data_IF_084889165178
#
_entry.id   IF_084889165178
#
_cell.length_a   1.000
_cell.length_b   1.000
_cell.length_c   1.000
_cell.angle_alpha   90.00
_cell.angle_beta   90.00
_cell.angle_gamma   90.00
#
_symmetry.space_group_name_H-M   'P 1'
#
loop_
_entity.id
_entity.type
_entity.pdbx_description
1 polymer ?
#
# COMPACT_ATOMS: atom_id res chain seq x y z
N UNK A 1 0.46 1.31 -20.66
CA UNK A 1 1.34 1.11 -19.33
C UNK A 1 0.62 0.02 -18.46
N UNK A 2 -0.90 -0.75 -18.98
CA UNK A 2 -1.30 -1.67 -18.50
C UNK A 2 0.00 -2.84 -18.54
N UNK A 3 0.07 -3.08 -19.70
CA UNK A 3 1.30 -4.22 -20.01
C UNK A 3 2.57 -3.80 -18.84
N UNK A 4 3.12 -2.78 -19.04
CA UNK A 4 3.91 -2.59 -17.50
C UNK A 4 3.47 -2.95 -16.34
N UNK A 5 2.23 -2.50 -15.77
CA UNK A 5 1.82 -3.32 -14.49
C UNK A 5 1.84 -4.58 -14.24
N UNK A 6 1.06 -5.24 -15.16
CA UNK A 6 1.04 -6.66 -15.90
C UNK A 6 2.60 -7.10 -15.18
N UNK A 7 3.22 -6.77 -15.93
CA UNK A 7 4.62 -7.11 -16.03
C UNK A 7 5.53 -6.63 -14.57
N UNK A 8 4.98 -5.94 -14.11
CA UNK A 8 5.63 -5.24 -12.41
C UNK A 8 4.47 -6.06 -11.46
N UNK A 9 3.79 -6.79 -11.80
CA UNK A 9 2.97 -7.62 -10.93
C UNK A 9 3.74 -9.22 -11.36
N UNK A 10 3.86 -9.40 -12.37
CA UNK A 10 4.68 -11.00 -12.45
C UNK A 10 5.87 -10.80 -11.95
N UNK A 11 6.91 -10.23 -12.31
CA UNK A 11 7.74 -9.73 -11.15
C UNK A 11 7.84 -10.05 -9.82
N UNK A 12 6.62 -9.41 -9.26
CA UNK A 12 6.65 -9.69 -7.60
C UNK A 12 6.12 -10.77 -6.93
N UNK A 13 5.23 -11.47 -8.12
CA UNK A 13 4.93 -13.45 -7.72
C UNK A 13 6.18 -13.91 -8.71
N UNK A 14 7.27 -13.72 -8.91
CA UNK A 14 8.52 -14.07 -9.03
C UNK A 14 9.27 -13.83 -7.82
N UNK A 15 9.31 -13.03 -7.53
CA UNK A 15 10.33 -12.40 -6.32
C UNK A 15 11.44 -11.47 -6.53
N UNK A 16 11.58 -11.14 -7.73
CA UNK A 16 12.04 -9.96 -8.43
C UNK A 16 11.86 -8.57 -7.88
N UNK A 17 11.61 -8.15 -6.59
CA UNK A 17 11.18 -6.99 -6.32
C UNK A 17 12.01 -5.69 -6.76
N UNK A 18 13.29 -6.07 -7.17
CA UNK A 18 13.90 -4.85 -8.21
C UNK A 18 13.08 -4.33 -9.35
N UNK A 19 13.27 -5.48 -10.56
CA UNK A 19 12.71 -5.70 -12.08
C UNK A 19 10.81 -4.88 -11.66
N UNK A 20 10.42 -5.46 -10.52
CA UNK A 20 8.96 -4.72 -10.07
C UNK A 20 9.05 -3.47 -10.23
N UNK A 21 10.11 -3.31 -9.26
CA UNK A 21 10.21 -1.64 -9.14
C UNK A 21 10.38 -0.37 -10.22
N UNK A 22 11.61 -1.02 -10.88
CA UNK A 22 11.71 -0.60 -11.92
C UNK A 22 10.19 -0.40 -13.19
N UNK A 23 9.73 -1.93 -13.54
CA UNK A 23 8.58 -1.84 -14.14
C UNK A 23 7.50 -0.99 -13.71
N UNK A 24 7.30 -1.05 -12.41
CA UNK A 24 5.99 0.53 -11.85
C UNK A 24 6.33 1.33 -11.88
N UNK A 25 7.82 2.13 -11.86
CA UNK A 25 8.30 3.53 -12.27
C UNK A 25 8.04 3.66 -13.83
N UNK A 26 8.39 2.88 -14.89
CA UNK A 26 8.25 3.33 -16.07
C UNK A 26 6.44 3.30 -16.71
N UNK A 27 5.37 2.48 -15.66
CA UNK A 27 4.04 2.37 -15.78
C UNK A 27 3.84 4.08 -15.49
N UNK A 28 4.18 4.58 -14.47
CA UNK A 28 4.00 5.89 -13.77
C UNK A 28 4.59 6.61 -14.94
N UNK A 29 6.01 6.52 -15.38
CA UNK A 29 6.30 7.61 -16.17
C UNK A 29 5.35 7.63 -17.67
N UNK A 30 4.92 6.20 -18.05
CA UNK A 30 4.29 6.38 -19.24
C UNK A 30 2.32 6.39 -18.81
N UNK A 31 1.77 6.51 -18.12
CA UNK A 31 0.59 7.24 -17.15
C UNK A 31 0.84 7.51 -16.02
N UNK A 32 0.85 9.02 -15.26
CA UNK A 32 0.76 9.81 -13.82
C UNK A 32 -0.61 9.24 -12.99
N UNK A 33 -1.54 8.30 -14.13
CA UNK A 33 -3.10 8.01 -13.43
C UNK A 33 -2.93 6.53 -13.08
N UNK A 34 -1.55 5.91 -12.75
CA UNK A 34 -1.53 3.97 -12.87
C UNK A 34 -1.41 4.15 -11.59
N UNK A 35 -2.55 4.07 -10.85
CA UNK A 35 -2.77 4.46 -9.10
C UNK A 35 -2.36 2.42 -8.76
N UNK A 36 -2.75 1.55 -9.92
CA UNK A 36 -1.88 0.46 -9.80
C UNK A 36 -0.61 -0.06 -9.32
N UNK A 37 0.02 0.87 -10.20
CA UNK A 37 1.47 1.08 -9.98
C UNK A 37 2.32 2.03 -8.43
N UNK A 38 1.39 2.96 -8.23
CA UNK A 38 1.48 4.33 -7.18
C UNK A 38 1.53 3.00 -5.97
N UNK A 39 0.42 1.96 -5.68
CA UNK A 39 -0.14 1.63 -5.01
C UNK A 39 1.11 0.39 -4.56
N UNK A 40 1.37 -0.64 -5.75
CA UNK A 40 2.52 -1.80 -5.86
C UNK A 40 3.97 -1.10 -5.21
N UNK A 41 4.33 0.51 -5.53
CA UNK A 41 5.46 0.94 -5.43
C UNK A 41 5.33 1.98 -3.92
N UNK A 42 3.92 1.96 -3.38
CA UNK A 42 3.81 2.30 -2.31
C UNK A 42 4.15 1.20 -0.97
N UNK A 43 3.85 -0.12 -1.28
CA UNK A 43 4.50 -1.61 -0.49
C UNK A 43 5.35 -1.77 -0.87
N UNK A 44 5.98 -1.61 -1.80
CA UNK A 44 7.47 -1.83 -2.15
C UNK A 44 8.58 -0.99 -1.14
N UNK A 45 8.53 0.20 -1.49
CA UNK A 45 9.02 1.51 -0.46
C UNK A 45 8.87 0.98 0.91
N UNK A 46 7.41 0.64 1.69
CA UNK A 46 7.30 0.64 3.03
C UNK A 46 8.10 -0.88 3.44
N UNK A 47 8.01 -1.93 2.32
CA UNK A 47 8.91 -3.30 2.95
C UNK A 47 10.66 -2.82 2.56
N UNK A 48 11.21 -1.54 1.95
CA UNK A 48 12.46 -1.46 1.98
C UNK A 48 12.63 -0.34 2.88
N UNK A 49 11.78 -0.37 4.02
CA UNK A 49 11.98 1.09 4.99
C UNK A 49 12.37 2.43 4.44
N UNK A 50 11.74 2.70 3.44
CA UNK A 50 11.78 4.16 2.51
C UNK A 50 10.10 4.96 2.95
N UNK A 51 10.22 5.39 3.96
CA UNK A 51 8.94 5.29 4.50
C UNK A 51 8.06 6.64 3.90
N UNK A 52 8.88 7.69 3.57
CA UNK A 52 8.66 8.99 2.77
C UNK A 52 8.48 8.64 1.59
N UNK A 53 8.97 7.73 0.89
CA UNK A 53 8.47 7.29 -0.62
C UNK A 53 7.39 6.38 -0.60
N UNK A 54 7.00 5.63 0.23
CA UNK A 54 5.96 4.79 0.27
C UNK A 54 4.80 6.28 0.60
N UNK A 55 4.70 6.98 1.63
CA UNK A 55 4.12 7.67 2.08
C UNK A 55 3.72 8.65 0.44
N UNK A 56 4.01 9.10 -0.05
CA UNK A 56 4.09 9.66 -1.43
C UNK A 56 3.25 9.18 -2.20
N UNK A 57 3.67 7.98 -2.41
CA UNK A 57 3.02 6.88 -3.30
C UNK A 57 1.57 6.56 -2.98
N UNK A 58 1.45 6.23 -2.04
CA UNK A 58 0.07 5.82 -0.85
C UNK A 58 -0.90 7.07 -1.07
N UNK A 59 0.12 8.30 -0.77
CA UNK A 59 -0.85 9.85 -0.77
C UNK A 59 -1.56 9.87 -2.55
N UNK A 60 -0.27 9.73 -3.00
CA UNK A 60 -1.01 9.97 -4.46
C UNK A 60 -2.26 9.13 -5.38
N UNK A 61 -2.13 7.62 -4.69
CA UNK A 61 -3.49 5.73 -5.19
C UNK A 61 -4.04 7.13 -4.62
N UNK A 62 -4.35 7.35 -3.34
CA UNK A 62 -5.95 8.09 -2.47
C UNK A 62 -6.11 9.19 -3.49
N UNK A 63 -5.45 10.01 -3.78
CA UNK A 63 -5.91 11.55 -4.55
C UNK A 63 -6.43 10.61 -6.14
N UNK A 64 -5.57 9.71 -6.56
CA UNK A 64 -6.13 9.16 -7.80
C UNK A 64 -7.71 8.36 -7.73
N UNK A 65 -7.41 7.79 -7.00
CA UNK A 65 -8.68 6.93 -6.64
C UNK A 65 -9.90 7.72 -5.96
N UNK A 66 -9.86 8.32 -5.00
CA UNK A 66 -10.64 9.18 -4.27
C UNK A 66 -10.92 8.19 -2.75
N UNK A 67 -10.79 8.81 -1.76
CA UNK A 67 -10.48 8.71 -0.12
C UNK A 67 -11.46 7.38 -0.26
N UNK A 68 -12.93 7.26 -0.65
CA UNK A 68 -13.88 6.33 -0.35
C UNK A 68 -13.34 5.11 -1.27
N UNK A 69 -12.63 5.20 -2.07
CA UNK A 69 -12.77 4.01 -3.25
C UNK A 69 -11.18 3.18 -3.03
N UNK A 70 -11.33 2.85 -1.77
CA UNK A 70 -10.26 2.26 -0.98
C UNK A 70 -10.68 0.34 -1.29
N UNK A 71 -10.26 0.03 -1.30
CA UNK A 71 -9.86 -1.85 -1.14
C UNK A 71 -9.31 -1.81 0.34
N UNK A 72 -9.92 -3.10 0.98
CA UNK A 72 -9.08 -3.48 2.50
C UNK A 72 -7.67 -3.91 2.17
N UNK A 73 -7.28 -4.17 1.40
CA UNK A 73 -5.16 -4.12 0.93
C UNK A 73 -4.80 -2.58 0.94
N UNK A 74 -5.45 -1.44 0.44
CA UNK A 74 -5.15 -0.29 -0.04
C UNK A 74 -5.30 0.43 1.47
N UNK A 75 -6.16 0.25 2.12
CA UNK A 75 -6.32 0.87 3.45
C UNK A 75 -5.13 -0.30 4.20
N UNK A 76 -4.76 -1.19 4.35
CA UNK A 76 -3.66 -2.00 5.06
C UNK A 76 -2.38 -0.91 4.79
N UNK A 77 -1.97 -1.16 3.45
CA UNK A 77 -0.48 -0.80 3.64
C UNK A 77 -0.27 0.61 4.03
N UNK A 78 -1.53 1.80 3.57
CA UNK A 78 -1.54 3.23 4.40
C UNK A 78 -1.71 3.04 6.26
N UNK A 79 -2.44 2.45 6.43
CA UNK A 79 -2.37 1.99 7.82
C UNK A 79 -1.01 1.65 8.54
N UNK A 80 -0.44 0.89 7.93
CA UNK A 80 1.25 0.37 8.01
C UNK A 80 2.49 1.54 7.82
N UNK A 81 1.65 2.68 6.73
CA UNK A 81 2.76 3.80 6.23
C UNK A 81 2.55 4.45 7.04
N UNK A 82 1.24 5.02 7.57
CA UNK A 82 1.18 5.75 8.77
C UNK A 82 1.23 5.41 10.44
N UNK A 83 1.54 4.37 10.23
CA UNK A 83 2.06 3.85 11.90
C UNK A 83 3.56 4.19 11.41
N UNK A 84 4.09 3.75 10.40
CA UNK A 84 5.61 4.11 10.42
C UNK A 84 6.05 5.65 9.94
N UNK A 85 4.93 6.68 10.02
CA UNK A 85 5.33 8.17 10.07
C UNK A 85 4.99 8.00 11.33
N UNK A 86 4.47 7.61 12.61
CA UNK A 86 3.72 8.03 13.70
C UNK A 86 2.52 8.86 13.74
N UNK A 87 1.82 8.91 12.14
CA UNK A 87 0.42 9.64 12.53
C UNK A 87 -0.47 8.50 12.82
N UNK A 88 -0.63 8.97 14.18
CA UNK A 88 -1.32 8.37 14.77
C UNK A 88 -3.12 8.79 14.62
N UNK A 89 -3.26 9.48 14.15
CA UNK A 89 -4.62 10.32 13.52
C UNK A 89 -4.83 9.60 11.99
N UNK A 90 -4.23 9.55 10.93
CA UNK A 90 -4.35 8.71 9.29
C UNK A 90 -4.35 7.47 10.09
N UNK A 91 -3.27 6.97 11.03
CA UNK A 91 -4.01 5.39 11.12
C UNK A 91 -5.34 4.98 11.69
N UNK A 92 -5.46 6.04 12.73
CA UNK A 92 -7.11 5.62 13.37
C UNK A 92 -7.94 5.97 12.23
N UNK A 93 -8.02 6.97 10.94
CA UNK A 93 -9.04 7.29 10.33
C UNK A 93 -8.93 5.85 9.22
N UNK A 94 -7.72 5.45 9.28
CA UNK A 94 -7.57 3.97 7.97
C UNK A 94 -8.05 2.57 8.32
N UNK A 95 -8.00 2.68 9.74
CA UNK A 95 -8.85 1.12 10.72
C UNK A 95 -10.04 1.73 10.48
N UNK A 96 -10.85 3.08 11.08
CA UNK A 96 -11.96 2.98 10.59
C UNK A 96 -12.78 2.46 9.85
N UNK A 97 -12.32 2.92 8.62
CA UNK A 97 -12.94 2.79 7.08
C UNK A 97 -12.55 1.19 7.13
N UNK A 98 -11.42 0.35 7.05
CA UNK A 98 -11.26 -1.02 6.66
C UNK A 98 -12.41 -1.39 7.91
N UNK A 99 -12.75 -1.13 9.15
CA UNK A 99 -13.46 -1.87 9.94
C UNK A 99 -14.98 -2.02 9.54
N UNK A 100 -15.16 -0.94 9.07
CA UNK A 100 -16.45 -0.43 8.19
C UNK A 100 -16.88 -0.75 7.01
N UNK A 101 -15.81 -0.97 5.99
CA UNK A 101 -16.08 -1.41 4.93
C UNK A 101 -15.64 -2.91 4.58
N UNK A 102 -14.67 -3.30 5.51
CA UNK A 102 -13.94 -4.98 5.50
C UNK A 102 -13.83 -5.75 6.55
N UNK A 103 -15.01 -5.79 7.63
CA UNK A 103 -14.72 -6.34 8.73
C UNK A 103 -14.23 -7.97 8.84
N UNK A 104 -14.54 -8.33 7.50
CA UNK A 104 -14.45 -10.00 7.42
C UNK A 104 -12.85 -10.07 6.85
N UNK A 105 -12.58 -9.10 6.47
CA UNK A 105 -11.12 -9.17 5.48
C UNK A 105 -9.63 -9.68 5.88
N UNK A 106 -9.12 -10.40 5.75
CA UNK A 106 -7.48 -10.65 6.07
C UNK A 106 -6.43 -9.95 6.79
N UNK A 107 -6.97 -8.64 6.20
CA UNK A 107 -6.37 -7.04 6.85
C UNK A 107 -6.82 -6.75 7.94
N UNK A 108 -7.70 -6.70 8.16
CA UNK A 108 -8.50 -6.13 9.17
C UNK A 108 -8.88 -6.87 10.20
N UNK A 109 -8.59 -8.55 9.75
CA UNK A 109 -8.44 -9.73 10.68
C UNK A 109 -6.56 -9.80 11.20
N UNK A 110 -5.82 -9.55 10.37
CA UNK A 110 -4.29 -9.25 10.67
C UNK A 110 -4.23 -7.78 12.03
N UNK A 111 -5.32 -6.94 11.03
CA UNK A 111 -4.64 -5.77 12.22
C UNK A 111 -5.33 -5.85 13.99
N UNK A 112 -6.42 -6.91 13.81
CA UNK A 112 -6.87 -7.18 15.53
C UNK A 112 -5.70 -8.26 16.30
N UNK A 113 -5.15 -8.94 15.17
CA UNK A 113 -4.32 -10.13 15.53
C UNK A 113 -2.97 -9.04 15.93
N UNK A 114 -2.66 -8.02 15.54
CA UNK A 114 -0.96 -7.05 15.99
C UNK A 114 -1.65 -6.46 17.04
N UNK A 115 -2.68 -5.48 17.09
CA UNK A 115 -3.49 -4.67 18.78
C UNK A 115 -3.01 -5.84 19.30
N UNK A 116 -2.79 -7.03 19.60
CA UNK A 116 -2.24 -8.19 20.58
C UNK A 116 -0.46 -8.62 20.38
N UNK A 117 -0.54 -8.04 20.04
CA UNK A 117 1.05 -8.37 19.52
C UNK A 117 2.26 -7.24 19.99
N UNK A 118 3.47 -8.13 19.80
CA UNK A 118 4.59 -7.37 20.44
C UNK A 118 4.95 -6.28 18.76
N UNK A 119 5.82 -5.26 18.79
CA UNK A 119 6.33 -4.65 17.45
C UNK A 119 6.63 -5.57 16.14
N UNK A 120 7.51 -6.09 16.30
CA UNK A 120 7.77 -7.45 15.74
C UNK A 120 6.90 -8.03 14.64
N UNK A 121 5.80 -8.07 14.62
CA UNK A 121 5.06 -8.65 13.69
C UNK A 121 3.82 -7.75 12.36
N UNK A 122 4.20 -6.50 12.49
CA UNK A 122 3.95 -5.36 11.48
C UNK A 122 4.70 -5.70 10.11
N UNK A 123 5.85 -6.29 10.05
CA UNK A 123 6.07 -6.73 8.88
C UNK A 123 5.36 -7.24 7.57
#
# INVERSE_FOLDING_TARGET
>A
YQALENLGRIYLKLGNIASAEKTFKQALLANRDSYISMLELAEIFYLQQQIPAATQMYEQYVRTVGQKNQGARALWIGLRVARANADKMGMQVLVNQLRALFPESPEYQRYLQLQYSTEAVWK
#
